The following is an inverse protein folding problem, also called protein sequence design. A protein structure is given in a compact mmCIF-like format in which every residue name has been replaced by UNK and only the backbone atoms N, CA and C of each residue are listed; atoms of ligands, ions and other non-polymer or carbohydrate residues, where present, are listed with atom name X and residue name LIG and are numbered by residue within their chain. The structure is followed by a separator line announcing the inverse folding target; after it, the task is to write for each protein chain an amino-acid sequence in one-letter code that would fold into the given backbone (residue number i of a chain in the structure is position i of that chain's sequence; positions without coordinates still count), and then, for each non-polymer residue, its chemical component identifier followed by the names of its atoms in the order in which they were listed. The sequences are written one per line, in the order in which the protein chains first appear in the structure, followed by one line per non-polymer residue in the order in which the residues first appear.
data_IF_517441947920
#
_entry.id   IF_517441947920
#
_cell.length_a   1.000
_cell.length_b   1.000
_cell.length_c   1.000
_cell.angle_alpha   90.00
_cell.angle_beta   90.00
_cell.angle_gamma   90.00
#
_symmetry.space_group_name_H-M   'P 1'
#
loop_
_entity.id
_entity.type
_entity.pdbx_description
1 polymer ?
2 non-polymer ?
3 water ?
#
# COMPACT_ATOMS: atom_id res chain seq x y z
N UNK A 7 1.59 -13.19 11.78
CA UNK A 7 1.26 -13.00 10.36
C UNK A 7 -0.01 -12.18 10.23
N UNK A 8 0.12 -11.05 9.54
CA UNK A 8 -1.05 -10.21 9.31
C UNK A 8 -2.03 -10.88 8.35
N UNK A 9 -3.31 -10.58 8.54
CA UNK A 9 -4.33 -10.93 7.56
C UNK A 9 -4.36 -9.88 6.44
N UNK A 10 -5.05 -10.20 5.35
CA UNK A 10 -5.31 -9.18 4.33
C UNK A 10 -6.05 -7.99 4.92
N UNK A 11 -7.03 -8.25 5.78
CA UNK A 11 -7.76 -7.16 6.42
C UNK A 11 -6.83 -6.22 7.18
N UNK A 12 -5.93 -6.78 7.98
CA UNK A 12 -5.01 -5.95 8.76
C UNK A 12 -4.07 -5.19 7.84
N UNK A 13 -3.67 -5.83 6.75
CA UNK A 13 -2.75 -5.14 5.83
C UNK A 13 -3.45 -4.01 5.10
N UNK A 14 -4.71 -4.20 4.72
CA UNK A 14 -5.43 -3.10 4.09
C UNK A 14 -5.50 -1.91 5.02
N UNK A 15 -5.74 -2.15 6.30
CA UNK A 15 -5.76 -1.02 7.21
C UNK A 15 -4.37 -0.41 7.39
N UNK A 16 -3.31 -1.22 7.44
CA UNK A 16 -1.96 -0.64 7.53
C UNK A 16 -1.68 0.29 6.35
N UNK A 17 -2.07 -0.16 5.15
CA UNK A 17 -1.85 0.62 3.94
C UNK A 17 -2.71 1.87 3.89
N UNK A 18 -4.00 1.77 4.23
CA UNK A 18 -4.83 2.96 4.25
C UNK A 18 -4.28 3.97 5.24
N UNK A 19 -3.80 3.49 6.39
CA UNK A 19 -3.24 4.40 7.39
C UNK A 19 -1.99 5.07 6.84
N UNK A 20 -1.16 4.30 6.13
CA UNK A 20 0.08 4.85 5.55
C UNK A 20 -0.23 5.90 4.49
N UNK A 21 -1.19 5.61 3.60
CA UNK A 21 -1.57 6.59 2.59
C UNK A 21 -2.02 7.87 3.25
N UNK A 22 -2.85 7.74 4.28
CA UNK A 22 -3.34 8.93 4.96
C UNK A 22 -2.19 9.74 5.54
N UNK A 23 -1.23 9.07 6.17
CA UNK A 23 -0.14 9.78 6.83
C UNK A 23 0.77 10.43 5.83
N UNK A 24 0.89 9.81 4.67
CA UNK A 24 1.87 10.20 3.67
C UNK A 24 1.36 11.28 2.72
N UNK A 25 0.03 11.44 2.60
CA UNK A 25 -0.54 12.42 1.68
C UNK A 25 -1.30 13.54 2.36
N UNK A 26 -1.71 13.38 3.61
CA UNK A 26 -2.61 14.32 4.23
C UNK A 26 -4.04 14.30 3.74
N UNK A 27 -4.43 13.33 2.92
CA UNK A 27 -5.77 13.35 2.37
C UNK A 27 -6.79 13.02 3.46
N UNK A 28 -8.02 13.50 3.30
CA UNK A 28 -9.12 13.08 4.18
C UNK A 28 -9.37 11.58 4.09
N UNK A 29 -9.81 10.99 5.21
CA UNK A 29 -10.10 9.55 5.26
C UNK A 29 -11.03 9.08 4.15
N UNK A 30 -12.00 9.91 3.74
CA UNK A 30 -13.02 9.46 2.78
C UNK A 30 -12.50 9.36 1.36
N UNK A 31 -11.33 9.92 1.08
CA UNK A 31 -10.75 9.80 -0.25
C UNK A 31 -9.90 8.54 -0.39
N UNK A 32 -9.61 7.85 0.71
CA UNK A 32 -8.73 6.69 0.69
C UNK A 32 -9.58 5.46 0.96
N UNK A 33 -9.80 4.66 -0.07
CA UNK A 33 -10.60 3.45 0.06
C UNK A 33 -9.84 2.28 -0.52
N UNK A 34 -10.33 1.08 -0.23
CA UNK A 34 -9.61 -0.14 -0.60
C UNK A 34 -9.58 -0.38 -2.09
N UNK A 35 -10.54 0.15 -2.85
CA UNK A 35 -10.61 -0.17 -4.27
C UNK A 35 -10.29 0.98 -5.20
N UNK A 36 -10.03 2.19 -4.68
CA UNK A 36 -9.71 3.31 -5.55
C UNK A 36 -8.35 3.08 -6.18
N UNK A 37 -8.14 3.55 -7.40
CA UNK A 37 -6.80 3.39 -8.01
C UNK A 37 -5.76 4.12 -7.18
N UNK A 38 -4.61 3.47 -6.96
CA UNK A 38 -3.63 4.13 -6.10
C UNK A 38 -3.12 5.40 -6.76
N UNK A 39 -3.18 5.48 -8.09
CA UNK A 39 -2.73 6.70 -8.77
C UNK A 39 -3.53 7.93 -8.33
N UNK A 40 -4.74 7.74 -7.80
CA UNK A 40 -5.57 8.86 -7.39
C UNK A 40 -5.19 9.41 -6.01
N UNK A 41 -4.26 8.77 -5.32
CA UNK A 41 -3.89 9.22 -3.98
C UNK A 41 -2.88 10.35 -4.03
N UNK A 42 -2.35 10.67 -5.21
CA UNK A 42 -1.32 11.70 -5.27
C UNK A 42 -0.04 11.36 -4.53
N UNK A 43 0.41 10.11 -4.59
CA UNK A 43 1.70 9.77 -4.00
C UNK A 43 2.81 10.12 -4.98
N UNK A 44 3.88 10.73 -4.48
CA UNK A 44 5.08 10.88 -5.29
C UNK A 44 5.70 9.53 -5.60
N UNK A 45 6.37 9.39 -6.72
CA UNK A 45 6.87 8.04 -6.88
C UNK A 45 8.04 7.71 -5.97
N UNK A 46 8.76 8.71 -5.42
CA UNK A 46 9.68 8.41 -4.31
C UNK A 46 8.97 7.70 -3.16
N UNK A 47 7.81 8.22 -2.79
CA UNK A 47 7.08 7.68 -1.66
C UNK A 47 6.49 6.34 -2.02
N UNK A 48 6.08 6.15 -3.28
CA UNK A 48 5.62 4.81 -3.68
C UNK A 48 6.74 3.79 -3.55
N UNK A 49 7.96 4.14 -3.98
CA UNK A 49 9.08 3.22 -3.81
C UNK A 49 9.45 3.05 -2.36
N UNK A 50 9.31 4.11 -1.56
CA UNK A 50 9.62 3.96 -0.15
C UNK A 50 8.66 3.00 0.51
N UNK A 51 7.41 3.01 0.06
CA UNK A 51 6.42 2.09 0.65
C UNK A 51 6.85 0.64 0.46
N UNK A 52 7.34 0.29 -0.73
CA UNK A 52 7.80 -1.07 -0.94
C UNK A 52 8.86 -1.47 0.09
N UNK A 53 9.84 -0.60 0.33
CA UNK A 53 10.84 -0.91 1.36
C UNK A 53 10.24 -1.07 2.75
N UNK A 54 9.27 -0.22 3.10
CA UNK A 54 8.63 -0.37 4.40
C UNK A 54 7.88 -1.69 4.50
N UNK A 55 7.24 -2.10 3.40
CA UNK A 55 6.54 -3.38 3.43
C UNK A 55 7.53 -4.54 3.52
N UNK A 56 8.69 -4.42 2.85
CA UNK A 56 9.70 -5.46 2.99
C UNK A 56 10.01 -5.72 4.46
N UNK A 57 10.20 -4.65 5.23
CA UNK A 57 10.53 -4.78 6.64
C UNK A 57 9.35 -5.30 7.42
N UNK A 58 8.17 -4.76 7.13
CA UNK A 58 6.95 -5.18 7.81
C UNK A 58 6.70 -6.67 7.66
N UNK A 59 6.94 -7.22 6.47
CA UNK A 59 6.54 -8.58 6.14
C UNK A 59 7.72 -9.54 6.08
N UNK A 60 8.94 -9.02 6.09
CA UNK A 60 10.10 -9.88 6.03
C UNK A 60 10.34 -10.56 4.70
N UNK A 61 9.95 -9.94 3.59
CA UNK A 61 10.16 -10.52 2.27
C UNK A 61 10.78 -9.47 1.35
N UNK A 62 11.25 -9.93 0.20
CA UNK A 62 11.84 -9.05 -0.80
C UNK A 62 10.75 -8.72 -1.81
N UNK A 63 10.62 -7.44 -2.16
CA UNK A 63 9.57 -7.01 -3.08
C UNK A 63 10.14 -6.09 -4.15
N UNK A 64 9.51 -6.11 -5.33
CA UNK A 64 9.81 -5.10 -6.34
C UNK A 64 9.63 -3.70 -5.76
N UNK A 65 10.53 -2.81 -6.12
CA UNK A 65 10.44 -1.43 -5.69
C UNK A 65 9.13 -0.83 -6.11
N UNK A 66 8.61 -1.25 -7.26
CA UNK A 66 7.36 -0.69 -7.76
C UNK A 66 6.14 -1.54 -7.42
N UNK A 67 6.20 -2.36 -6.37
CA UNK A 67 5.09 -3.29 -6.14
C UNK A 67 3.74 -2.58 -6.03
N UNK A 68 3.69 -1.36 -5.48
CA UNK A 68 2.37 -0.78 -5.29
C UNK A 68 1.80 -0.25 -6.58
N UNK A 69 2.62 -0.02 -7.61
CA UNK A 69 2.04 0.32 -8.91
C UNK A 69 1.64 -0.95 -9.65
N UNK A 70 2.35 -2.04 -9.39
CA UNK A 70 2.12 -3.30 -10.07
C UNK A 70 0.80 -3.93 -9.66
N UNK A 71 0.33 -3.64 -8.44
CA UNK A 71 -0.93 -4.14 -7.89
C UNK A 71 -1.66 -2.92 -7.37
N UNK A 72 -2.29 -2.17 -8.25
CA UNK A 72 -2.55 -0.74 -7.99
C UNK A 72 -3.84 -0.43 -7.24
N UNK A 73 -4.25 -1.26 -6.28
CA UNK A 73 -5.23 -0.85 -5.27
C UNK A 73 -4.76 -1.40 -3.95
N UNK A 74 -5.23 -0.75 -2.87
CA UNK A 74 -4.89 -1.25 -1.55
C UNK A 74 -5.34 -2.69 -1.41
N UNK A 75 -6.53 -2.99 -1.90
CA UNK A 75 -7.05 -4.36 -1.85
C UNK A 75 -6.18 -5.33 -2.62
N UNK A 76 -5.81 -4.97 -3.86
CA UNK A 76 -5.05 -5.91 -4.68
C UNK A 76 -3.66 -6.12 -4.13
N UNK A 77 -3.03 -5.04 -3.66
CA UNK A 77 -1.71 -5.14 -3.07
C UNK A 77 -1.74 -6.00 -1.81
N UNK A 78 -2.76 -5.83 -0.97
CA UNK A 78 -2.78 -6.64 0.23
C UNK A 78 -2.99 -8.10 -0.09
N UNK A 79 -3.85 -8.36 -1.06
CA UNK A 79 -4.08 -9.74 -1.48
C UNK A 79 -2.79 -10.35 -1.99
N UNK A 80 -2.04 -9.60 -2.82
CA UNK A 80 -0.81 -10.14 -3.37
C UNK A 80 0.27 -10.32 -2.31
N UNK A 81 0.30 -9.48 -1.27
CA UNK A 81 1.39 -9.61 -0.31
C UNK A 81 1.13 -10.75 0.67
N UNK A 82 -0.13 -10.98 1.00
CA UNK A 82 -0.48 -12.03 1.97
C UNK A 82 -0.59 -13.39 1.29
N UNK A 83 -1.10 -13.46 0.07
CA UNK A 83 -1.19 -14.73 -0.65
C UNK A 83 -0.03 -14.98 -1.61
N UNK A 84 0.96 -14.09 -1.68
CA UNK A 84 2.02 -14.23 -2.66
C UNK A 84 1.46 -14.39 -4.07
X LIG B 1 10.22 10.42 -9.89
X LIG B 1 9.45 9.13 -10.00
X LIG B 1 8.51 8.96 -11.08
X LIG B 1 8.47 9.49 -8.96
X LIG B 1 10.41 7.90 -9.82
X LIG B 1 11.42 7.94 -8.84
X LIG B 1 12.12 6.59 -8.74
X LIG B 1 11.07 5.54 -8.40
X LIG B 1 12.76 6.19 -10.06
X LIG B 1 13.19 6.67 -7.64
X LIG B 1 13.13 5.61 -6.74
X LIG B 1 14.56 6.56 -8.32
X LIG B 1 15.02 5.49 -8.58
X LIG B 1 15.20 7.75 -8.82
X LIG B 1 14.61 9.05 -8.58
X LIG B 1 15.67 10.13 -8.88
X LIG B 1 16.80 9.66 -9.83
X LIG B 1 17.08 8.49 -9.88
X LIG B 1 17.53 10.62 -10.68
X LIG B 1 17.23 12.06 -10.67
X LIG B 1 17.16 12.65 -12.11
X LIG B 1 16.18 14.20 -12.26
X LIG B 1 12.07 8.62 -9.08
X LIG B 1 11.03 8.16 -7.98
X LIG B 1 10.40 5.52 -9.09
X LIG B 1 10.65 5.77 -7.55
X LIG B 1 11.50 4.67 -8.33
X LIG B 1 13.60 6.67 -10.17
X LIG B 1 12.16 6.42 -10.79
X LIG B 1 12.92 5.24 -10.07
X LIG B 1 13.05 7.51 -7.16
X LIG B 1 13.69 5.74 -6.11
X LIG B 1 15.93 7.68 -9.28
X LIG B 1 14.34 9.11 -7.65
X LIG B 1 13.84 9.18 -9.15
X LIG B 1 16.07 10.40 -8.04
X LIG B 1 15.22 10.89 -9.28
X LIG B 1 18.16 10.33 -11.19
X LIG B 1 17.92 12.53 -10.18
X LIG B 1 16.38 12.20 -10.23
X LIG B 1 18.07 12.83 -12.40
X LIG B 1 16.76 11.98 -12.69
X LIG B 1 16.87 15.06 -12.72
#
# INVERSE_FOLDING_TARGET
MDSRVTAMTTSQLRTWLRDWVLATTGLPAEEITDDKPMQSFGLSSRDVVLLSGELENLLGVKLDATIAYEYPTIAALSQRLIEGA
PNS O23 P24 O25 O26 O27 C28 C29 C30 C31 C32 O33 C34 O35 N36 C37 C38 C39 O40 N41 C42 C43 S44 H282 H281 H303 H302 H301 H313 H312 H311 H32 H33 H36 H372 H371 H382 H381 H41 H422 H421 H431 H432 H44
#
